data_IF_305453438647
#
_entry.id   IF_305453438647
#
_cell.length_a   1.000
_cell.length_b   1.000
_cell.length_c   1.000
_cell.angle_alpha   90.00
_cell.angle_beta   90.00
_cell.angle_gamma   90.00
#
_symmetry.space_group_name_H-M   'P 1'
#
loop_
_entity.id
_entity.type
_entity.pdbx_description
1 polymer ?
#
# COMPACT_ATOMS: atom_id res chain seq x y z
N UNK A 1 -2.65 -34.86 -3.17
CA UNK A 1 -1.89 -34.41 -4.42
C UNK A 1 -2.15 -32.76 -3.97
N UNK A 2 -1.42 -32.35 -4.47
CA UNK A 2 -1.15 -30.62 -4.37
C UNK A 2 -0.76 -30.24 -6.11
N UNK A 3 -1.33 -29.21 -6.09
CA UNK A 3 -1.63 -29.08 -7.74
C UNK A 3 -0.87 -27.68 -7.62
N UNK A 4 0.00 -26.95 -7.85
CA UNK A 4 0.70 -25.54 -7.68
C UNK A 4 -0.09 -24.90 -9.75
N UNK A 5 -1.15 -24.07 -8.98
CA UNK A 5 -1.85 -23.52 -9.96
C UNK A 5 -3.13 -22.90 -9.88
N UNK A 6 -3.70 -21.74 -11.00
CA UNK A 6 -4.87 -20.79 -10.76
C UNK A 6 -5.99 -22.13 -11.17
N UNK A 7 -7.48 -22.06 -10.42
CA UNK A 7 -8.43 -22.25 -11.11
C UNK A 7 -9.51 -21.43 -11.61
N UNK A 8 -9.29 -21.47 -12.78
CA UNK A 8 -9.42 -20.71 -13.74
C UNK A 8 -11.76 -20.79 -13.82
N UNK A 9 -11.67 -21.89 -14.11
CA UNK A 9 -13.30 -22.52 -14.17
C UNK A 9 -14.11 -23.97 -13.09
N UNK A 10 -14.80 -23.62 -12.49
CA UNK A 10 -15.49 -24.55 -12.14
C UNK A 10 -16.52 -25.11 -12.74
N UNK A 11 -17.31 -26.13 -13.21
CA UNK A 11 -17.82 -26.93 -13.87
C UNK A 11 -18.63 -27.93 -12.61
N UNK A 12 -19.79 -27.26 -12.36
CA UNK A 12 -21.07 -28.39 -11.04
C UNK A 12 -21.37 -29.29 -12.19
N UNK A 13 -21.61 -29.22 -13.06
CA UNK A 13 -22.59 -30.40 -14.03
C UNK A 13 -21.81 -31.48 -14.09
N UNK A 14 -20.23 -31.27 -15.07
CA UNK A 14 -19.86 -32.50 -15.07
C UNK A 14 -18.47 -32.22 -13.63
N UNK A 15 -18.76 -32.03 -12.58
CA UNK A 15 -17.65 -31.50 -11.44
C UNK A 15 -16.59 -32.31 -11.84
N UNK A 16 -16.19 -31.09 -12.52
CA UNK A 16 -14.77 -30.87 -12.78
C UNK A 16 -14.31 -29.09 -12.34
N UNK A 17 -12.87 -29.44 -12.07
CA UNK A 17 -12.15 -27.98 -12.10
C UNK A 17 -10.96 -27.88 -13.12
N UNK A 18 -11.25 -26.65 -13.94
CA UNK A 18 -10.11 -26.57 -14.69
C UNK A 18 -9.20 -25.68 -14.08
N UNK A 19 -7.77 -26.56 -14.20
CA UNK A 19 -6.92 -25.64 -13.65
C UNK A 19 -5.87 -25.41 -14.53
N UNK A 20 -5.21 -23.93 -14.75
CA UNK A 20 -4.23 -23.06 -15.56
C UNK A 20 -2.61 -23.47 -14.19
N UNK A 21 -1.87 -24.45 -15.35
CA UNK A 21 -0.82 -24.95 -14.68
C UNK A 21 0.06 -23.47 -14.79
N UNK A 22 0.90 -22.77 -13.60
CA UNK A 22 1.21 -21.70 -13.11
C UNK A 22 2.83 -21.88 -13.53
N UNK A 23 2.63 -21.04 -15.08
CA UNK A 23 4.30 -20.73 -15.66
C UNK A 23 5.37 -19.88 -14.66
N UNK A 24 5.89 -20.42 -14.28
CA UNK A 24 7.31 -20.13 -12.76
C UNK A 24 7.85 -19.24 -14.12
N UNK A 25 7.16 -18.05 -15.18
CA UNK A 25 7.91 -17.32 -15.74
C UNK A 25 8.03 -15.88 -15.77
N UNK A 26 9.43 -15.68 -15.36
CA UNK A 26 10.04 -14.29 -15.47
C UNK A 26 8.93 -13.27 -15.63
N UNK A 27 8.58 -13.00 -13.81
CA UNK A 27 8.80 -11.28 -13.70
C UNK A 27 8.87 -10.02 -14.57
N UNK A 28 7.95 -9.81 -15.38
CA UNK A 28 8.26 -8.27 -16.15
C UNK A 28 8.02 -7.02 -15.07
N UNK A 29 8.10 -6.35 -15.03
CA UNK A 29 7.99 -4.84 -13.72
C UNK A 29 6.77 -4.32 -13.61
N UNK A 30 5.94 -4.45 -14.79
CA UNK A 30 5.04 -3.77 -15.25
C UNK A 30 3.74 -3.73 -15.83
N UNK A 31 3.15 -5.23 -15.34
CA UNK A 31 1.71 -5.39 -15.73
C UNK A 31 0.77 -6.15 -14.70
N UNK A 32 0.02 -5.78 -13.78
CA UNK A 32 -0.24 -6.43 -12.47
C UNK A 32 -1.33 -6.85 -13.23
N UNK A 33 -1.77 -7.17 -14.65
CA UNK A 33 -3.15 -8.26 -15.16
C UNK A 33 -2.39 -9.66 -15.31
N UNK A 34 -2.76 -10.56 -14.35
CA UNK A 34 -2.44 -11.60 -14.87
C UNK A 34 -2.91 -12.09 -16.57
N UNK A 35 -1.80 -11.88 -17.63
CA UNK A 35 -2.08 -12.29 -18.73
C UNK A 35 -2.50 -13.83 -19.07
N UNK A 36 -3.83 -13.93 -19.18
CA UNK A 36 -4.03 -15.29 -19.76
C UNK A 36 -3.54 -16.12 -20.36
N UNK A 37 -2.58 -15.71 -21.18
CA UNK A 37 -1.94 -16.28 -22.05
C UNK A 37 -0.54 -16.62 -21.40
N UNK A 38 -0.33 -16.40 -19.98
CA UNK A 38 0.80 -16.93 -19.58
C UNK A 38 0.73 -17.97 -18.42
N UNK A 39 -0.45 -18.36 -18.63
CA UNK A 39 -1.23 -19.70 -18.09
C UNK A 39 -0.34 -21.06 -19.07
N UNK A 40 0.05 -21.59 -18.64
CA UNK A 40 0.53 -23.28 -19.12
C UNK A 40 -0.54 -23.81 -19.63
N UNK A 41 0.21 -25.52 -19.89
CA UNK A 41 -1.14 -26.27 -20.30
C UNK A 41 -2.44 -26.34 -19.21
N UNK A 42 -3.68 -26.50 -19.53
CA UNK A 42 -4.53 -26.70 -18.38
C UNK A 42 -4.83 -27.74 -18.85
N UNK A 43 -5.33 -28.42 -17.48
CA UNK A 43 -6.19 -30.09 -17.20
C UNK A 43 -7.15 -29.59 -16.49
N UNK A 44 -7.74 -30.62 -16.55
CA UNK A 44 -9.18 -30.63 -15.55
C UNK A 44 -9.14 -31.54 -14.77
N UNK A 45 -9.42 -31.41 -13.40
CA UNK A 45 -9.85 -32.34 -12.46
C UNK A 45 -10.95 -32.38 -12.12
N UNK A 46 -11.39 -34.30 -12.13
CA UNK A 46 -12.60 -34.23 -11.59
C UNK A 46 -12.50 -34.20 -9.87
N UNK A 47 -14.23 -33.92 -9.10
CA UNK A 47 -14.21 -33.80 -7.83
C UNK A 47 -15.72 -34.68 -7.97
N UNK A 48 -15.59 -34.81 -6.01
CA UNK A 48 -16.92 -35.66 -5.61
C UNK A 48 -17.48 -34.59 -4.73
N UNK A 49 -16.62 -33.69 -3.91
CA UNK A 49 -16.68 -32.55 -3.25
C UNK A 49 -16.12 -31.48 -3.65
N UNK A 50 -15.99 -30.33 -3.79
CA UNK A 50 -15.38 -28.99 -3.85
C UNK A 50 -15.67 -28.33 -2.84
N UNK A 51 -14.23 -27.87 -2.23
CA UNK A 51 -14.20 -27.01 -1.18
C UNK A 51 -13.55 -25.61 -1.61
N UNK A 52 -14.49 -24.65 -1.84
CA UNK A 52 -13.83 -23.20 -2.03
C UNK A 52 -13.49 -22.02 -1.14
N UNK A 53 -12.06 -21.98 -1.10
CA UNK A 53 -11.65 -20.92 -0.09
C UNK A 53 -10.36 -20.16 -1.04
N UNK A 54 -10.31 -19.99 -2.36
CA UNK A 54 -9.50 -18.78 -3.14
C UNK A 54 -9.48 -17.20 -2.18
N UNK A 55 -10.29 -17.02 -0.91
CA UNK A 55 -10.46 -15.59 -0.70
C UNK A 55 -10.68 -14.68 -1.51
N UNK A 56 -10.34 -13.83 -1.16
CA UNK A 56 -11.11 -12.69 -2.12
C UNK A 56 -9.94 -11.25 -2.36
N UNK A 57 -10.02 -10.48 -3.93
CA UNK A 57 -8.42 -9.52 -3.85
C UNK A 57 -9.04 -8.05 -3.23
N UNK A 58 -7.87 -7.23 -3.85
CA UNK A 58 -8.05 -5.92 -3.15
C UNK A 58 -9.41 -5.08 -4.11
N UNK A 59 -10.21 -4.51 -4.05
CA UNK A 59 -11.04 -3.84 -4.61
C UNK A 59 -11.01 -2.36 -4.78
N UNK A 60 -10.39 -1.59 -6.03
CA UNK A 60 -10.05 -0.51 -6.23
C UNK A 60 -11.24 0.65 -6.69
N UNK A 61 -12.70 0.45 -6.21
CA UNK A 61 -14.03 0.32 -6.42
C UNK A 61 -14.26 1.29 -7.58
N UNK A 62 -13.00 0.85 -8.78
CA UNK A 62 -13.09 1.82 -10.59
C UNK A 62 -12.53 3.30 -10.46
N UNK A 63 -12.29 3.39 -8.61
CA UNK A 63 -11.34 4.42 -8.82
C UNK A 63 -10.10 4.49 -10.14
N UNK A 64 -9.92 5.41 -11.22
CA UNK A 64 -9.28 5.72 -11.73
C UNK A 64 -7.57 5.70 -11.62
N UNK A 65 -6.84 5.41 -11.72
CA UNK A 65 -4.97 5.32 -11.88
C UNK A 65 -4.74 4.48 -10.20
N UNK A 66 -5.72 4.43 -9.59
CA UNK A 66 -5.56 3.26 -8.11
C UNK A 66 -4.70 1.79 -8.73
N UNK A 67 -4.64 1.07 -9.69
CA UNK A 67 -3.86 -0.02 -9.92
C UNK A 67 -2.56 0.22 -10.66
N UNK A 68 -2.64 1.58 -10.77
CA UNK A 68 -1.06 2.25 -11.84
C UNK A 68 -0.29 2.60 -10.83
N UNK A 69 -0.68 3.39 -9.88
CA UNK A 69 0.03 4.74 -9.11
C UNK A 69 0.11 3.77 -7.74
N UNK A 70 -0.59 2.82 -7.13
CA UNK A 70 -0.61 2.79 -5.96
C UNK A 70 -0.37 1.36 -5.33
N UNK A 71 0.08 0.94 -4.32
CA UNK A 71 0.36 -0.48 -3.81
C UNK A 71 -0.97 -1.22 -3.06
N UNK A 72 -1.35 -2.23 -3.54
CA UNK A 72 -1.66 -3.25 -2.30
C UNK A 72 -0.99 -3.75 -1.33
N UNK A 73 -1.79 -4.46 -0.11
CA UNK A 73 -1.34 -4.94 1.03
C UNK A 73 -1.89 -6.19 0.88
N UNK A 74 -1.84 -7.36 0.29
CA UNK A 74 -2.37 -8.53 0.81
C UNK A 74 -1.28 -9.91 0.53
N UNK A 75 -1.16 -9.97 -0.60
CA UNK A 75 0.42 -11.08 -0.34
C UNK A 75 2.05 -10.28 0.34
N UNK A 76 2.21 -11.25 0.39
CA UNK A 76 4.03 -11.21 0.64
C UNK A 76 4.82 -10.80 -0.58
N UNK A 77 4.68 -10.64 -1.60
CA UNK A 77 5.17 -10.07 -2.53
C UNK A 77 5.07 -8.66 -2.47
N UNK A 78 3.68 -7.90 -2.16
CA UNK A 78 3.19 -6.90 -1.96
C UNK A 78 4.54 -5.93 -0.72
N UNK A 79 4.57 -6.63 0.08
CA UNK A 79 5.48 -5.92 1.48
C UNK A 79 7.16 -5.86 0.89
N UNK A 80 6.93 -6.99 -0.52
CA UNK A 80 8.66 -6.32 -0.89
C UNK A 80 8.62 -5.16 -1.76
N UNK A 81 7.51 -5.26 -2.76
CA UNK A 81 7.45 -3.81 -3.58
C UNK A 81 7.19 -2.43 -2.83
N UNK A 82 6.80 -2.41 -1.67
CA UNK A 82 6.44 -1.53 -0.98
C UNK A 82 8.18 -1.09 -0.32
N UNK A 83 8.51 -2.04 0.41
CA UNK A 83 9.78 -2.28 0.83
C UNK A 83 10.98 -1.74 -0.16
N UNK A 84 10.77 -1.93 -1.20
CA UNK A 84 12.01 -1.65 -2.19
C UNK A 84 11.05 -0.44 -2.85
N UNK A 85 10.17 0.47 -2.77
CA UNK A 85 9.51 1.68 -2.90
C UNK A 85 10.04 2.78 -1.80
N UNK A 86 9.99 2.41 -0.71
CA UNK A 86 10.61 2.91 0.23
C UNK A 86 12.28 3.60 0.42
N UNK A 87 12.99 2.57 -0.16
CA UNK A 87 14.51 2.33 -0.26
C UNK A 87 14.81 3.23 -1.13
N UNK A 88 13.78 3.16 -2.53
CA UNK A 88 14.20 4.35 -3.49
C UNK A 88 13.98 5.62 -2.50
N UNK A 89 12.76 6.01 -2.02
CA UNK A 89 12.40 7.33 -1.73
C UNK A 89 13.29 8.10 -0.85
N UNK A 90 13.97 6.88 -0.28
CA UNK A 90 15.19 7.45 1.45
C UNK A 90 16.61 7.53 0.35
N UNK A 91 16.66 6.72 -0.72
CA UNK A 91 17.67 7.04 -1.58
C UNK A 91 17.68 8.71 -2.16
N UNK A 92 16.49 8.84 -2.84
CA UNK A 92 16.34 10.24 -3.52
C UNK A 92 16.24 10.87 -2.50
N UNK A 93 15.77 11.43 -0.64
CA UNK A 93 16.18 11.95 -0.18
C UNK A 93 17.05 12.24 0.64
N UNK A 94 18.33 11.33 0.37
CA UNK A 94 19.19 11.51 0.63
C UNK A 94 20.64 12.41 0.32
N UNK A 95 20.19 12.28 -1.21
CA UNK A 95 21.05 13.27 -2.24
C UNK A 95 21.30 14.51 -1.65
N UNK A 96 22.71 15.08 -2.23
CA UNK A 96 22.65 16.78 -1.67
C UNK A 96 21.72 17.70 -2.52
N UNK A 97 21.57 18.19 -1.86
CA UNK A 97 20.65 18.83 -2.38
C UNK A 97 21.59 20.49 -2.55
N UNK A 98 21.39 21.37 -3.75
CA UNK A 98 22.05 22.81 -3.77
C UNK A 98 20.79 23.56 -2.82
N UNK A 99 21.71 23.88 -1.48
CA UNK A 99 20.69 24.95 -0.31
C UNK A 99 20.18 24.40 0.43
N UNK A 100 20.14 24.76 1.72
CA UNK A 100 18.94 24.03 2.86
C UNK A 100 18.07 25.24 2.16
N UNK A 101 17.85 25.42 1.29
CA UNK A 101 16.75 26.22 1.13
C UNK A 101 15.06 25.55 1.12
N UNK A 102 14.14 26.48 1.42
CA UNK A 102 12.85 26.05 1.71
C UNK A 102 12.37 24.92 0.99
N UNK A 103 12.45 25.05 -0.54
CA UNK A 103 11.75 24.65 -1.93
C UNK A 103 12.93 22.63 -1.46
N UNK A 104 14.08 23.05 -1.12
CA UNK A 104 14.52 21.69 -1.55
C UNK A 104 14.07 20.81 0.00
N UNK A 105 14.19 21.26 1.52
CA UNK A 105 13.79 20.54 2.85
C UNK A 105 12.11 20.27 2.36
N UNK A 106 11.30 21.37 1.64
CA UNK A 106 9.88 20.48 1.55
C UNK A 106 10.08 19.55 0.58
N UNK A 107 10.70 19.21 -0.36
CA UNK A 107 10.86 18.30 -1.66
C UNK A 107 11.61 17.10 -0.95
N UNK A 108 12.11 17.08 0.11
CA UNK A 108 12.45 15.84 0.92
C UNK A 108 11.53 15.28 1.64
N UNK A 109 10.64 16.78 2.32
CA UNK A 109 9.77 15.74 3.21
C UNK A 109 8.71 15.12 2.41
N UNK A 110 8.18 15.95 1.15
CA UNK A 110 7.28 15.17 0.22
C UNK A 110 7.66 13.80 0.24
N UNK A 111 8.92 13.58 -0.43
CA UNK A 111 9.76 12.26 -0.79
C UNK A 111 9.70 11.30 0.52
N UNK A 112 9.67 11.63 2.30
CA UNK A 112 8.96 10.92 3.17
C UNK A 112 8.06 11.10 3.81
N UNK A 113 6.91 11.40 2.90
CA UNK A 113 5.24 11.75 3.16
C UNK A 113 4.51 10.42 2.54
N UNK A 114 3.85 9.33 3.19
CA UNK A 114 3.57 8.47 2.41
C UNK A 114 1.61 8.59 2.75
N UNK A 115 1.22 7.70 1.90
CA UNK A 115 -0.27 7.58 2.14
C UNK A 115 -0.98 6.29 2.18
N UNK A 116 -1.82 5.60 3.27
CA UNK A 116 -2.87 4.70 3.25
C UNK A 116 -3.97 5.30 2.74
N UNK A 117 -4.55 4.24 2.48
CA UNK A 117 -5.90 4.48 1.90
C UNK A 117 -7.05 3.30 2.68
N UNK A 118 -7.87 3.88 3.28
CA UNK A 118 -8.41 2.77 4.28
C UNK A 118 -8.15 3.00 5.83
N UNK A 119 -9.26 3.47 6.54
CA UNK A 119 -9.10 3.26 8.38
C UNK A 119 -9.53 1.99 9.02
N UNK A 120 -9.21 0.93 8.14
CA UNK A 120 -9.85 -0.34 8.29
C UNK A 120 -8.52 -0.95 9.47
N UNK A 121 -9.12 -1.82 10.26
CA UNK A 121 -8.18 -2.89 10.60
C UNK A 121 -6.72 -2.82 10.18
N UNK A 122 -6.78 -3.30 9.20
CA UNK A 122 -5.64 -3.35 8.38
C UNK A 122 -4.92 -2.05 7.77
N UNK A 123 -5.62 -1.15 7.56
CA UNK A 123 -4.96 0.01 7.15
C UNK A 123 -4.80 1.11 8.44
N UNK A 124 -5.00 0.93 9.35
CA UNK A 124 -4.87 1.37 10.61
C UNK A 124 -3.61 1.31 11.40
N UNK A 125 -3.52 -0.75 11.48
CA UNK A 125 -2.11 -1.65 11.92
C UNK A 125 -1.27 -0.95 11.19
N UNK A 126 -0.89 -1.06 9.44
CA UNK A 126 -0.19 -0.75 8.56
C UNK A 126 0.42 0.68 8.67
N UNK A 127 -0.56 1.81 8.85
CA UNK A 127 -0.08 3.32 8.89
C UNK A 127 1.00 3.44 10.26
N UNK A 128 0.81 2.37 11.67
CA UNK A 128 1.18 2.55 12.61
C UNK A 128 2.59 1.64 13.04
N UNK A 129 2.40 0.59 12.45
CA UNK A 129 3.25 -0.08 12.41
C UNK A 129 4.25 0.09 11.77
N UNK A 130 3.86 0.26 10.32
CA UNK A 130 5.04 1.17 9.00
C UNK A 130 5.55 2.41 9.80
N UNK A 131 4.80 3.20 9.99
CA UNK A 131 5.49 4.58 10.34
C UNK A 131 6.68 4.00 11.60
N UNK A 132 6.08 3.32 12.67
CA UNK A 132 7.28 2.60 13.73
C UNK A 132 8.49 2.08 13.49
N UNK A 133 8.07 1.41 12.10
CA UNK A 133 9.48 0.46 11.93
C UNK A 133 10.36 1.67 10.84
N UNK A 134 9.44 2.38 10.04
CA UNK A 134 10.16 3.52 9.10
C UNK A 134 11.26 4.24 10.09
N UNK A 135 10.05 5.04 11.28
CA UNK A 135 11.70 5.79 12.68
C UNK A 135 12.42 4.99 12.92
N UNK A 136 12.22 4.03 13.21
CA UNK A 136 13.58 2.68 13.64
C UNK A 136 14.50 2.64 12.52
N UNK A 137 13.90 2.04 11.72
CA UNK A 137 14.92 2.13 10.28
C UNK A 137 15.98 3.31 9.93
N UNK A 138 15.21 4.86 10.03
CA UNK A 138 15.92 5.63 9.95
C UNK A 138 16.79 6.63 11.06
N UNK A 139 16.37 5.61 12.50
CA UNK A 139 17.59 5.83 13.56
C UNK A 139 18.82 5.17 13.87
N UNK A 140 18.36 3.88 12.79
CA UNK A 140 19.47 2.40 13.67
C UNK A 140 20.42 2.31 12.00
N UNK A 141 19.98 2.16 10.70
CA UNK A 141 20.25 1.66 9.58
C UNK A 141 20.45 2.99 8.62
N UNK A 142 19.92 4.05 8.49
CA UNK A 142 19.65 4.98 7.50
C UNK A 142 20.75 6.50 8.49
N UNK A 143 20.78 6.52 9.49
CA UNK A 143 21.36 7.51 10.34
C UNK A 143 22.70 6.90 10.31
N UNK A 144 22.88 5.64 10.26
CA UNK A 144 24.46 5.29 10.26
C UNK A 144 25.11 4.82 9.06
N UNK A 145 24.03 4.83 7.96
CA UNK A 145 24.77 4.47 6.20
C UNK A 145 25.25 5.86 5.37
N UNK A 146 24.28 6.84 5.81
CA UNK A 146 23.88 8.66 5.78
C UNK A 146 24.44 9.89 6.83
N UNK A 147 25.04 9.67 7.86
CA UNK A 147 25.61 10.60 8.93
C UNK A 147 25.06 11.82 8.32
N UNK A 148 25.36 12.46 7.28
CA UNK A 148 25.64 13.80 7.23
C UNK A 148 24.09 14.09 5.96
N UNK A 149 23.54 12.86 5.79
CA UNK A 149 22.23 13.65 5.26
C UNK A 149 21.01 14.10 6.28
N UNK A 150 21.00 13.07 7.58
CA UNK A 150 20.15 12.94 8.90
C UNK A 150 20.47 13.16 10.05
N UNK A 151 21.56 13.62 10.36
CA UNK A 151 22.09 14.22 11.09
C UNK A 151 21.57 15.84 11.67
N UNK A 152 20.75 15.34 12.77
CA UNK A 152 20.35 17.13 13.77
C UNK A 152 18.70 17.67 13.03
N UNK A 153 18.14 16.88 11.85
CA UNK A 153 17.12 17.37 11.29
C UNK A 153 15.96 16.82 11.81
N UNK A 154 15.12 17.30 12.61
CA UNK A 154 13.67 16.62 12.80
C UNK A 154 11.85 16.97 11.61
N UNK A 155 13.06 17.28 10.61
CA UNK A 155 12.58 17.54 9.44
C UNK A 155 12.05 16.70 8.45
N UNK A 156 13.10 15.46 8.32
CA UNK A 156 12.91 14.47 7.63
C UNK A 156 12.44 13.29 8.43
N UNK A 157 11.93 13.45 9.19
CA UNK A 157 10.82 12.20 9.89
C UNK A 157 10.07 11.61 8.74
N UNK A 158 9.98 10.36 9.01
CA UNK A 158 8.73 9.86 7.95
C UNK A 158 7.04 10.57 8.45
N UNK A 159 6.05 10.82 7.83
CA UNK A 159 4.84 10.92 7.62
C UNK A 159 4.12 10.13 7.35
N UNK A 160 3.05 9.79 7.82
CA UNK A 160 1.76 9.05 7.41
C UNK A 160 0.71 9.94 7.07
N UNK A 161 -0.07 9.40 6.38
CA UNK A 161 -1.67 10.42 6.08
C UNK A 161 -2.32 8.98 6.03
N UNK A 162 -3.43 8.69 6.70
CA UNK A 162 -4.32 7.68 6.57
C UNK A 162 -5.63 8.43 5.95
N UNK A 163 -6.11 8.03 5.26
CA UNK A 163 -7.13 8.43 4.20
C UNK A 163 -8.41 7.54 4.56
N UNK A 164 -9.02 7.91 5.31
CA UNK A 164 -11.05 7.10 5.48
C UNK A 164 -12.27 8.05 4.69
N UNK A 165 -12.97 7.14 4.29
CA UNK A 165 -13.87 8.07 3.28
C UNK A 165 -15.18 8.46 4.46
N UNK A 166 -15.41 7.23 4.74
CA UNK A 166 -16.20 7.63 6.38
C UNK A 166 -15.89 8.69 7.06
N UNK A 167 -16.94 9.05 8.51
CA UNK A 167 -16.80 9.71 8.99
C UNK A 167 -16.02 9.37 10.63
N UNK A 168 -15.22 7.67 10.62
CA UNK A 168 -14.56 7.05 11.72
C UNK A 168 -13.90 6.35 11.41
N UNK A 169 -12.77 5.79 12.24
CA UNK A 169 -12.12 5.17 11.87
C UNK A 169 -12.34 3.46 12.66
N UNK A 170 -11.99 2.27 11.99
CA UNK A 170 -12.12 1.00 12.97
C UNK A 170 -13.24 0.65 13.10
N UNK A 171 -14.74 1.37 11.81
CA UNK A 171 -16.00 1.03 11.82
C UNK A 171 -16.61 -0.37 12.84
N UNK A 172 -16.30 -1.59 12.34
CA UNK A 172 -16.58 -2.57 13.31
C UNK A 172 -16.34 -2.96 15.00
N UNK A 173 -15.68 -1.73 15.56
CA UNK A 173 -15.27 -1.66 16.76
C UNK A 173 -16.44 -1.34 17.61
N UNK A 174 -16.29 -0.85 18.66
CA UNK A 174 -17.55 0.19 19.78
C UNK A 174 -16.58 1.54 19.35
N UNK A 175 -17.60 2.71 20.01
CA UNK A 175 -16.90 4.03 19.80
C UNK A 175 -15.67 4.52 20.88
N UNK A 176 -15.98 3.83 22.12
CA UNK A 176 -14.87 4.25 22.73
C UNK A 176 -13.48 3.64 22.26
N UNK A 177 -13.34 2.47 21.53
CA UNK A 177 -12.03 2.19 21.13
C UNK A 177 -11.81 2.56 19.86
N UNK A 178 -12.70 3.21 19.16
CA UNK A 178 -12.24 3.81 17.85
C UNK A 178 -11.55 5.24 18.72
N UNK A 179 -12.19 6.22 19.17
CA UNK A 179 -12.33 7.48 19.45
C UNK A 179 -10.63 7.30 20.72
N UNK A 180 -10.54 5.75 21.46
CA UNK A 180 -9.22 6.03 21.95
C UNK A 180 -8.05 5.65 20.73
N UNK A 181 -8.30 4.86 19.79
CA UNK A 181 -7.71 5.15 18.93
C UNK A 181 -7.26 5.68 18.08
N UNK A 182 -8.12 6.98 17.69
CA UNK A 182 -7.96 8.08 17.04
C UNK A 182 -7.10 9.07 17.43
N UNK A 183 -7.41 9.33 18.92
CA UNK A 183 -6.19 10.10 19.92
C UNK A 183 -4.85 9.64 19.82
N UNK A 184 -4.72 8.18 19.71
CA UNK A 184 -3.37 7.89 20.20
C UNK A 184 -2.42 7.90 18.75
N UNK A 185 -2.93 7.94 17.84
CA UNK A 185 -2.91 8.20 16.23
C UNK A 185 -2.89 9.66 15.96
N UNK A 186 -3.10 10.51 16.63
CA UNK A 186 -2.76 11.67 16.79
C UNK A 186 -1.93 12.19 17.72
N UNK A 187 -1.51 11.76 18.82
CA UNK A 187 -0.25 12.15 19.69
C UNK A 187 0.80 11.41 18.87
N UNK A 188 0.89 10.42 17.77
CA UNK A 188 2.02 10.37 17.48
C UNK A 188 2.90 11.28 16.81
N UNK A 189 2.01 12.54 16.45
CA UNK A 189 2.61 13.29 15.89
C UNK A 189 3.21 13.29 14.02
N UNK A 190 3.24 12.28 13.80
CA UNK A 190 4.05 11.99 12.49
C UNK A 190 2.80 10.87 11.42
N UNK A 191 1.66 10.40 12.40
CA UNK A 191 0.31 10.11 11.58
C UNK A 191 -0.66 11.13 11.15
N UNK A 192 -0.58 11.74 10.34
CA UNK A 192 -2.10 12.46 9.95
C UNK A 192 -3.30 11.23 9.88
N UNK A 193 -4.36 11.87 10.80
CA UNK A 193 -5.69 10.92 9.92
C UNK A 193 -7.03 12.04 9.57
N UNK A 194 -7.40 11.53 8.04
CA UNK A 194 -8.38 12.26 7.40
C UNK A 194 -9.84 11.84 7.48
N UNK A 195 -10.91 11.83 8.10
CA UNK A 195 -11.67 11.46 8.19
C UNK A 195 -12.57 11.95 6.60
N UNK A 196 -13.58 11.45 6.51
CA UNK A 196 -14.41 11.82 5.17
C UNK A 196 -13.67 12.11 3.92
N UNK A 197 -12.51 11.76 3.73
CA UNK A 197 -11.79 11.91 3.02
C UNK A 197 -11.40 10.69 1.73
N UNK A 198 -12.67 10.53 0.99
CA UNK A 198 -12.89 9.84 -0.37
C UNK A 198 -12.21 9.90 -1.53
N UNK A 199 -11.16 9.01 -1.53
CA UNK A 199 -10.54 9.34 -3.51
C UNK A 199 -11.06 9.35 -4.15
N UNK A 200 -11.09 10.26 -5.22
CA UNK A 200 -11.61 10.45 -6.49
C UNK A 200 -10.90 9.68 -7.40
N UNK A 201 -9.39 9.91 -7.36
CA UNK A 201 -8.35 9.42 -8.37
C UNK A 201 -6.75 9.11 -7.83
N UNK A 202 -6.00 9.07 -8.37
CA UNK A 202 -5.06 8.67 -8.15
C UNK A 202 -4.02 9.14 -9.33
N UNK A 203 -3.39 10.02 -9.40
CA UNK A 203 -2.35 10.13 -10.31
C UNK A 203 -0.23 9.74 -9.94
N UNK A 204 0.53 10.03 -11.35
CA UNK A 204 1.68 9.94 -10.39
C UNK A 204 1.88 10.73 -9.18
N UNK A 205 2.39 9.96 -8.42
CA UNK A 205 2.63 11.15 -7.20
C UNK A 205 1.70 11.76 -6.26
N UNK A 206 0.52 11.65 -6.50
CA UNK A 206 -0.10 12.64 -6.26
C UNK A 206 -2.16 11.90 -5.95
N UNK A 207 -2.30 11.90 -4.82
CA UNK A 207 -3.70 11.48 -4.54
C UNK A 207 -4.66 12.02 -4.40
N UNK A 208 -5.84 12.47 -5.50
CA UNK A 208 -6.89 13.43 -5.59
C UNK A 208 -7.90 12.57 -4.65
N UNK A 209 -8.79 13.50 -3.98
CA UNK A 209 -9.58 13.33 -2.96
C UNK A 209 -10.80 14.83 -3.27
N UNK A 210 -12.12 13.54 -2.89
CA UNK A 210 -13.36 14.50 -3.54
C UNK A 210 -13.78 15.66 -3.35
N UNK A 211 -13.28 15.96 -1.75
CA UNK A 211 -14.06 17.14 -1.13
C UNK A 211 -13.61 18.08 -1.40
N UNK A 212 -14.80 19.40 -2.24
CA UNK A 212 -15.52 20.84 -1.85
C UNK A 212 -14.79 21.66 -3.23
N UNK A 213 -13.51 22.15 -3.11
CA UNK A 213 -12.94 22.34 -4.16
C UNK A 213 -11.14 21.56 -4.04
N UNK A 214 -10.85 20.69 -4.49
CA UNK A 214 -9.61 20.41 -4.75
C UNK A 214 -8.40 20.41 -3.25
N UNK A 215 -8.34 19.45 -2.95
CA UNK A 215 -7.29 18.89 -1.93
C UNK A 215 -6.18 17.61 -2.62
N UNK A 216 -5.33 17.89 -2.53
CA UNK A 216 -3.85 16.86 -3.06
C UNK A 216 -3.05 16.37 -2.27
N UNK A 217 -3.30 15.03 -1.95
CA UNK A 217 -2.14 14.56 -1.16
C UNK A 217 -0.73 14.14 -1.75
N UNK A 218 0.15 14.85 -1.90
CA UNK A 218 1.65 14.68 -2.74
C UNK A 218 2.52 13.23 -1.98
N UNK A 219 2.10 12.11 -2.32
CA UNK A 219 3.12 10.88 -1.49
C UNK A 219 3.93 10.39 -3.24
N UNK A 220 4.66 10.19 -2.76
CA UNK A 220 5.58 9.03 -3.93
C UNK A 220 5.19 7.50 -3.36
N UNK A 221 4.71 7.23 -2.55
CA UNK A 221 4.27 5.74 -2.00
C UNK A 221 2.42 6.30 -1.43
N UNK A 222 1.65 5.39 -2.65
CA UNK A 222 0.34 5.23 -1.83
C UNK A 222 -0.12 4.01 -1.99
N UNK A 223 -0.69 3.36 -0.59
CA UNK A 223 -0.61 2.25 -0.21
C UNK A 223 -2.55 1.94 -0.09
N UNK A 224 -3.31 1.07 -0.87
CA UNK A 224 -4.84 1.25 -0.97
C UNK A 224 -5.37 -0.20 -0.54
#
# INVERSE_FOLDING_TARGET
>A
KFYQGEALAINPEKRTVTVGKAVLDRFKREHRKLDLSVLGEKFTLPYDALVVGVGAVPNTFGIPGVDENTFFLKEARDGKLIRGRIHDCFEAASYPMEDEDKASVDARKALLTFCVVGGGPTGCEFAVLFLAELTDFINQDVGRAYPNAFSGSTHLWPRVILLEASGELLGAFDTSLRSYALRKLHKSGNCEVRLGAAVERVEPGVVVLKVGVLSKATCPLAVF
#
